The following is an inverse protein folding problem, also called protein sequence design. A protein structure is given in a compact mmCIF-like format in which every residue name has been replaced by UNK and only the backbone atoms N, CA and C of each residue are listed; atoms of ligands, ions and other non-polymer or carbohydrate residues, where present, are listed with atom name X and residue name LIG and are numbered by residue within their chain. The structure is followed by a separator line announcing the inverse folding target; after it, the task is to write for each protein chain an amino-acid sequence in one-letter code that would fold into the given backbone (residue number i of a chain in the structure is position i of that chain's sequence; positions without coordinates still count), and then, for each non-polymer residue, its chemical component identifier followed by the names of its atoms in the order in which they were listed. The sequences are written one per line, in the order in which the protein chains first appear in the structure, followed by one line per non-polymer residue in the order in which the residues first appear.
data_IF_148410510370
#
_entry.id   IF_148410510370
#
_cell.length_a   1.000
_cell.length_b   1.000
_cell.length_c   1.000
_cell.angle_alpha   90.00
_cell.angle_beta   90.00
_cell.angle_gamma   90.00
#
_symmetry.space_group_name_H-M   'P 1'
#
loop_
_entity.id
_entity.type
_entity.pdbx_description
1 polymer ?
#
# COMPACT_ATOMS: atom_id res chain seq x y z
N UNK A 1 -33.82 75.36 46.73
CA UNK A 1 -34.51 74.26 46.65
C UNK A 1 -33.87 73.58 45.59
N UNK A 2 -32.76 72.87 45.56
CA UNK A 2 -32.21 72.16 44.89
C UNK A 2 -32.03 70.90 45.12
N UNK A 3 -32.44 70.10 44.22
CA UNK A 3 -32.41 68.48 44.32
C UNK A 3 -31.29 68.30 43.55
N UNK A 4 -30.08 67.50 44.47
CA UNK A 4 -28.96 67.05 43.67
C UNK A 4 -29.17 65.67 43.39
N UNK A 5 -29.30 65.07 42.12
CA UNK A 5 -28.99 63.92 41.55
C UNK A 5 -28.11 63.33 41.34
N UNK A 6 -27.62 62.19 42.42
CA UNK A 6 -26.03 61.58 42.44
C UNK A 6 -26.23 60.13 41.17
N UNK A 7 -25.90 60.39 40.36
CA UNK A 7 -25.44 59.71 39.20
C UNK A 7 -24.77 57.96 39.86
N UNK A 8 -24.89 57.19 39.92
CA UNK A 8 -24.35 55.78 40.58
C UNK A 8 -24.06 55.53 39.26
N UNK A 9 -22.56 55.34 38.44
CA UNK A 9 -22.62 54.56 36.92
C UNK A 9 -21.80 53.23 37.73
N UNK A 10 -22.88 52.31 37.05
CA UNK A 10 -22.57 50.39 37.50
C UNK A 10 -21.77 50.22 36.83
N UNK A 11 -20.43 50.29 36.82
CA UNK A 11 -19.11 49.50 35.85
C UNK A 11 -19.95 47.97 35.99
N UNK A 12 -20.46 47.36 34.77
CA UNK A 12 -20.43 45.52 34.47
C UNK A 12 -19.34 45.23 34.08
N UNK A 13 -18.29 44.84 34.54
CA UNK A 13 -17.65 43.77 34.24
C UNK A 13 -18.08 42.49 33.52
N UNK A 14 -17.78 42.63 32.28
CA UNK A 14 -18.23 40.89 31.70
C UNK A 14 -16.83 40.45 31.60
N UNK A 15 -16.96 39.48 32.98
CA UNK A 15 -15.81 38.36 32.80
C UNK A 15 -16.38 37.59 31.64
N UNK A 16 -15.26 37.53 29.83
CA UNK A 16 -15.52 36.45 29.16
C UNK A 16 -14.66 35.36 29.92
N UNK A 17 -15.45 34.57 30.08
CA UNK A 17 -15.30 32.86 30.45
C UNK A 17 -14.71 32.51 28.97
N UNK A 18 -13.39 32.56 28.84
CA UNK A 18 -12.98 31.81 27.78
C UNK A 18 -12.53 30.21 28.23
N UNK A 19 -14.29 29.13 27.86
CA UNK A 19 -14.14 28.19 27.52
C UNK A 19 -13.19 27.74 26.36
N UNK A 20 -11.99 27.72 26.19
CA UNK A 20 -10.77 27.02 25.47
C UNK A 20 -11.29 25.56 26.07
N UNK A 21 -12.54 24.79 25.35
CA UNK A 21 -12.65 23.79 24.93
C UNK A 21 -11.99 23.73 24.16
N UNK A 22 -10.40 23.10 24.17
CA UNK A 22 -9.84 22.03 23.09
C UNK A 22 -10.46 21.19 23.14
N UNK A 23 -10.81 20.57 21.58
CA UNK A 23 -11.37 19.63 21.65
C UNK A 23 -10.19 19.82 20.32
N UNK A 24 -9.09 18.90 20.98
CA UNK A 24 -8.13 18.30 20.27
C UNK A 24 -8.58 17.46 19.73
N UNK A 25 -9.20 17.86 18.24
CA UNK A 25 -9.18 16.76 16.98
C UNK A 25 -8.10 16.66 16.82
N UNK A 26 -7.14 15.78 17.35
CA UNK A 26 -5.70 15.20 16.86
C UNK A 26 -6.49 14.92 15.05
N UNK A 27 -6.81 16.53 13.90
CA UNK A 27 -6.37 16.30 12.76
C UNK A 27 -5.34 15.78 12.43
N UNK A 28 -5.26 14.28 12.81
CA UNK A 28 -4.06 13.70 11.84
C UNK A 28 -4.24 14.12 10.25
N UNK A 29 -3.32 15.73 10.28
CA UNK A 29 -2.76 15.74 9.04
C UNK A 29 -2.18 14.76 7.84
N UNK A 30 -2.97 14.25 7.67
CA UNK A 30 -2.16 12.83 6.59
C UNK A 30 -2.21 13.33 5.80
N UNK A 31 -1.19 14.55 5.92
CA UNK A 31 0.36 14.85 4.79
C UNK A 31 0.06 14.20 3.68
N UNK A 32 0.22 14.20 2.33
CA UNK A 32 0.52 13.53 1.43
C UNK A 32 2.09 13.03 1.29
N UNK A 33 1.82 12.06 2.30
CA UNK A 33 2.83 11.10 2.62
C UNK A 33 2.80 10.18 1.24
N UNK A 34 3.01 10.04 0.34
CA UNK A 34 3.07 9.40 -0.29
C UNK A 34 4.62 8.39 -0.27
N UNK A 35 3.91 7.30 0.31
CA UNK A 35 4.53 5.98 1.03
C UNK A 35 5.36 5.43 -0.17
N UNK A 36 6.65 6.22 0.12
CA UNK A 36 7.88 6.04 -0.89
C UNK A 36 8.09 4.33 -0.55
N UNK A 37 8.38 3.73 -1.41
CA UNK A 37 8.55 2.52 -1.15
C UNK A 37 9.68 2.08 -2.11
N UNK A 38 10.85 2.00 -1.50
CA UNK A 38 11.83 2.21 -1.75
C UNK A 38 12.56 0.67 -1.81
N UNK A 39 11.88 -0.75 -1.13
CA UNK A 39 12.41 -1.79 -1.44
C UNK A 39 10.75 -2.42 -1.66
N UNK A 40 10.73 -3.83 -2.73
CA UNK A 40 9.38 -4.44 -2.97
C UNK A 40 10.21 -5.65 -2.24
N UNK A 41 9.63 -7.01 -1.58
CA UNK A 41 10.06 -8.14 -1.58
C UNK A 41 8.67 -9.21 -1.52
N UNK A 42 9.16 -10.15 -2.58
CA UNK A 42 8.08 -10.71 -3.22
C UNK A 42 8.02 -12.20 -2.80
N UNK A 43 8.18 -13.07 -1.92
CA UNK A 43 8.46 -14.06 -1.37
C UNK A 43 7.54 -15.35 -1.74
N UNK A 44 7.55 -16.65 -2.75
CA UNK A 44 6.93 -17.71 -3.02
C UNK A 44 7.71 -18.81 -2.34
N UNK A 45 6.75 -19.46 -1.57
CA UNK A 45 7.51 -20.78 -0.82
C UNK A 45 6.31 -22.08 -1.60
N UNK A 46 7.10 -22.65 -2.41
CA UNK A 46 6.12 -24.34 -2.46
C UNK A 46 5.50 -24.98 -1.33
N UNK A 47 4.51 -25.20 -1.55
CA UNK A 47 3.39 -25.47 -0.73
C UNK A 47 3.94 -26.98 -0.66
N UNK A 48 4.38 -27.72 -1.18
CA UNK A 48 4.82 -29.52 -0.92
C UNK A 48 6.03 -29.47 -0.77
N UNK A 49 6.73 -28.12 -0.58
CA UNK A 49 7.92 -28.23 -0.27
C UNK A 49 8.40 -27.50 0.22
N UNK A 50 9.18 -26.62 1.20
CA UNK A 50 9.01 -25.37 2.38
C UNK A 50 10.48 -24.81 1.86
N UNK A 51 11.54 -26.17 1.75
CA UNK A 51 12.90 -25.30 1.24
C UNK A 51 13.01 -24.70 -0.58
N UNK A 52 11.73 -25.20 -1.39
CA UNK A 52 11.48 -24.31 -2.33
C UNK A 52 10.78 -22.90 -2.56
N UNK A 53 12.07 -21.73 -2.73
CA UNK A 53 11.36 -20.73 -1.70
C UNK A 53 12.04 -19.86 -3.08
N UNK A 54 11.33 -19.15 -3.94
CA UNK A 54 11.85 -17.72 -4.71
C UNK A 54 11.17 -16.70 -4.47
N UNK A 55 12.33 -16.00 -4.65
CA UNK A 55 12.20 -14.46 -4.36
C UNK A 55 12.17 -13.38 -5.09
N UNK A 56 11.66 -12.55 -5.39
CA UNK A 56 11.57 -11.19 -6.55
C UNK A 56 11.94 -10.04 -5.31
N UNK A 57 13.04 -9.09 -5.75
CA UNK A 57 13.60 -8.32 -4.87
C UNK A 57 13.59 -6.93 -5.54
N UNK A 58 13.21 -5.97 -5.69
CA UNK A 58 13.20 -4.25 -6.02
C UNK A 58 13.91 -3.58 -4.99
N UNK A 59 14.79 -3.07 -5.44
CA UNK A 59 15.22 -2.01 -4.27
C UNK A 59 15.81 -0.84 -5.21
N UNK A 60 15.61 0.12 -4.47
CA UNK A 60 15.85 1.95 -5.18
C UNK A 60 16.04 2.24 -3.83
N UNK A 61 17.68 2.56 -3.31
CA UNK A 61 18.04 2.91 -2.05
C UNK A 61 18.07 4.68 -1.87
N UNK A 62 17.72 5.31 -3.37
CA UNK A 62 18.05 6.94 -3.30
C UNK A 62 16.64 7.39 -3.32
N UNK A 63 15.91 5.80 -3.87
CA UNK A 63 13.96 6.66 -4.39
C UNK A 63 13.62 7.61 -5.33
N UNK A 64 12.50 8.18 -5.22
CA UNK A 64 12.12 9.20 -6.62
C UNK A 64 13.71 10.06 -7.07
N UNK A 65 13.86 9.97 -8.65
CA UNK A 65 14.79 10.88 -8.66
C UNK A 65 16.37 10.87 -8.91
N UNK A 66 16.61 9.56 -8.29
CA UNK A 66 17.97 8.95 -8.04
C UNK A 66 18.11 8.11 -9.11
N UNK A 67 19.36 7.08 -9.04
CA UNK A 67 19.46 6.18 -9.99
C UNK A 67 18.46 5.11 -9.82
N UNK A 68 17.97 4.44 -11.54
CA UNK A 68 16.82 3.54 -11.42
C UNK A 68 17.21 2.33 -10.58
N UNK A 69 16.14 1.88 -9.83
CA UNK A 69 16.32 0.96 -9.09
C UNK A 69 16.30 -0.05 -9.80
N UNK A 70 16.88 -1.46 -8.82
CA UNK A 70 17.24 -3.01 -9.13
C UNK A 70 16.17 -4.43 -9.16
N UNK A 71 16.84 -4.83 -9.82
CA UNK A 71 15.52 -6.32 -9.53
C UNK A 71 17.09 -7.85 -9.39
N UNK A 72 16.45 -8.65 -8.43
CA UNK A 72 17.02 -9.49 -8.39
C UNK A 72 15.80 -10.64 -8.45
N UNK A 73 16.06 -11.64 -8.97
CA UNK A 73 15.10 -12.96 -8.50
C UNK A 73 16.17 -14.22 -8.21
N UNK A 74 16.04 -14.46 -6.69
CA UNK A 74 16.78 -15.80 -6.54
C UNK A 74 16.62 -17.03 -7.24
N UNK A 75 15.55 -17.09 -7.89
CA UNK A 75 15.80 -18.63 -8.70
C UNK A 75 14.49 -18.92 -9.30
N UNK A 76 14.47 -20.04 -10.19
CA UNK A 76 13.08 -20.41 -11.21
C UNK A 76 12.30 -21.11 -10.05
N UNK A 77 10.77 -20.86 -10.65
CA UNK A 77 9.57 -21.66 -10.36
C UNK A 77 9.79 -23.26 -10.37
N UNK A 78 9.08 -24.02 -9.75
CA UNK A 78 9.30 -25.50 -10.03
C UNK A 78 7.77 -25.79 -11.04
N UNK A 79 7.62 -25.90 -12.35
CA UNK A 79 6.46 -26.54 -13.11
C UNK A 79 5.44 -27.25 -12.52
N UNK A 80 4.25 -26.45 -12.62
CA UNK A 80 3.16 -27.44 -11.98
C UNK A 80 3.36 -27.81 -10.61
N UNK A 81 4.22 -26.83 -9.72
CA UNK A 81 3.89 -26.69 -8.61
C UNK A 81 2.96 -25.38 -7.79
N UNK A 82 2.64 -25.31 -7.10
CA UNK A 82 1.70 -23.91 -6.09
C UNK A 82 2.70 -23.71 -4.87
N UNK A 83 2.26 -22.14 -4.99
CA UNK A 83 3.47 -21.32 -4.21
C UNK A 83 2.49 -20.83 -3.39
N UNK A 84 2.47 -20.78 -2.03
CA UNK A 84 1.71 -19.39 -0.83
C UNK A 84 2.55 -18.13 -1.51
N UNK A 85 2.59 -17.17 -1.59
CA UNK A 85 3.07 -15.80 -2.05
C UNK A 85 2.63 -15.14 -0.39
N UNK A 86 3.87 -13.83 -0.40
CA UNK A 86 4.05 -13.29 0.37
C UNK A 86 4.60 -11.77 -0.16
N UNK A 87 4.22 -10.44 0.15
CA UNK A 87 4.37 -9.36 -0.85
C UNK A 87 4.66 -8.59 0.28
N UNK A 88 6.03 -7.82 0.67
CA UNK A 88 6.69 -7.49 1.72
C UNK A 88 6.63 -5.60 1.16
N UNK A 89 6.43 -4.51 1.61
CA UNK A 89 7.38 -3.11 1.05
C UNK A 89 7.71 -2.42 1.87
N UNK A 90 8.95 -1.93 1.43
CA UNK A 90 9.47 -1.28 2.85
C UNK A 90 10.23 0.12 2.35
N UNK A 91 10.11 0.79 2.87
CA UNK A 91 11.26 2.35 3.15
C UNK A 91 12.54 2.29 3.58
N UNK A 92 13.44 1.61 2.87
CA UNK A 92 14.68 1.38 3.38
C UNK A 92 15.60 2.77 3.99
N UNK A 93 14.68 4.08 3.66
CA UNK A 93 15.08 5.40 4.28
C UNK A 93 15.00 5.68 5.76
N UNK A 94 13.74 5.45 5.68
CA UNK A 94 13.31 5.98 7.45
C UNK A 94 12.81 4.16 7.94
N UNK A 95 13.52 2.88 7.27
CA UNK A 95 13.05 1.99 7.86
C UNK A 95 11.89 1.43 8.62
N UNK A 96 10.80 1.92 8.05
CA UNK A 96 9.67 1.51 7.98
C UNK A 96 9.09 0.37 6.93
N UNK A 97 7.85 -0.42 7.61
CA UNK A 97 7.11 -1.31 6.91
C UNK A 97 5.80 -0.71 6.20
N UNK A 98 6.10 -0.27 5.11
CA UNK A 98 5.04 0.33 4.43
C UNK A 98 4.01 -0.65 4.04
N UNK A 99 3.80 -1.99 3.95
CA UNK A 99 3.24 -2.88 3.50
C UNK A 99 2.31 -2.69 4.85
N UNK A 100 3.15 -3.06 5.86
CA UNK A 100 1.97 -3.18 7.47
C UNK A 100 1.52 -2.07 7.74
N UNK A 101 1.60 -0.74 7.23
CA UNK A 101 0.82 0.46 7.42
C UNK A 101 -0.69 0.57 6.32
N UNK A 102 -0.01 0.21 5.17
CA UNK A 102 -0.90 -0.19 4.31
C UNK A 102 -2.50 -1.41 4.86
N UNK A 103 -1.36 -2.26 5.13
CA UNK A 103 -2.73 -3.43 5.63
C UNK A 103 -3.03 -3.41 6.53
N UNK A 104 -2.81 -2.26 7.58
CA UNK A 104 -3.86 -1.84 9.02
C UNK A 104 -4.89 -0.68 9.36
N UNK A 105 -4.17 0.66 8.25
CA UNK A 105 -4.56 1.92 8.03
C UNK A 105 -5.50 2.08 6.94
N UNK A 106 -4.92 1.92 5.67
CA UNK A 106 -5.32 2.18 4.49
C UNK A 106 -5.46 1.04 3.41
N UNK A 107 -5.99 -0.01 3.52
CA UNK A 107 -5.94 -1.42 3.19
C UNK A 107 -7.60 -0.71 2.04
N UNK A 108 -8.30 -0.38 2.43
CA UNK A 108 -9.27 0.56 1.17
C UNK A 108 -8.80 1.21 0.50
N UNK A 109 -7.78 1.81 0.36
CA UNK A 109 -7.37 2.67 -0.56
C UNK A 109 -6.51 2.09 -1.73
N UNK A 110 -5.85 0.87 -0.96
CA UNK A 110 -4.68 0.11 -2.11
C UNK A 110 -5.18 -1.29 -2.38
N UNK A 111 -4.86 -1.26 -3.36
CA UNK A 111 -4.98 -2.84 -4.01
C UNK A 111 -3.64 -3.12 -5.01
N UNK A 112 -3.18 -4.29 -4.81
CA UNK A 112 -1.83 -5.34 -5.66
C UNK A 112 -2.00 -5.76 -6.64
N UNK A 113 -1.70 -5.67 -7.76
CA UNK A 113 -1.36 -6.40 -9.31
C UNK A 113 -0.79 -7.15 -9.31
N UNK A 114 -1.08 -8.44 -9.82
CA UNK A 114 -0.07 -9.57 -10.37
C UNK A 114 -0.14 -9.44 -12.27
N UNK A 115 0.51 -9.32 -12.60
CA UNK A 115 -0.06 -9.38 -14.19
C UNK A 115 1.51 -10.45 -14.71
N UNK A 116 0.95 -11.35 -15.79
CA UNK A 116 2.08 -11.91 -16.03
C UNK A 116 1.99 -12.51 -17.96
N UNK A 117 2.94 -12.52 -18.24
CA UNK A 117 2.77 -13.29 -19.60
C UNK A 117 3.25 -14.72 -19.73
N UNK A 118 3.52 -15.34 -19.11
CA UNK A 118 3.47 -16.51 -18.55
C UNK A 118 2.60 -17.67 -18.82
N UNK A 119 2.36 -18.52 -19.50
CA UNK A 119 1.25 -19.38 -19.66
C UNK A 119 1.39 -20.19 -19.01
N UNK A 120 -0.11 -20.16 -18.18
CA UNK A 120 -0.70 -20.98 -17.32
C UNK A 120 0.16 -20.61 -15.61
N UNK A 121 1.18 -19.43 -15.30
CA UNK A 121 1.15 -18.60 -14.30
C UNK A 121 -0.01 -18.29 -13.78
N UNK A 122 -0.15 -18.47 -12.45
CA UNK A 122 -1.38 -17.45 -11.94
C UNK A 122 -1.52 -16.93 -10.45
N UNK A 123 -1.72 -16.01 -10.45
CA UNK A 123 -1.71 -15.85 -9.13
C UNK A 123 -3.35 -15.09 -8.46
N UNK A 124 -3.83 -15.86 -7.56
CA UNK A 124 -4.92 -15.56 -6.86
C UNK A 124 -5.00 -14.51 -5.49
N UNK A 125 -5.47 -13.47 -5.39
CA UNK A 125 -5.28 -12.82 -4.24
C UNK A 125 -5.97 -13.38 -2.84
N UNK A 126 -5.73 -13.69 -1.98
CA UNK A 126 -6.54 -14.75 -0.39
C UNK A 126 -6.57 -13.58 0.98
N UNK A 127 -6.33 -12.40 0.69
CA UNK A 127 -6.77 -11.68 1.89
C UNK A 127 -7.67 -10.47 1.05
N UNK A 128 -8.32 -9.43 1.64
CA UNK A 128 -9.03 -8.89 1.93
C UNK A 128 -9.04 -7.01 2.56
N UNK A 129 -9.73 -6.13 2.20
CA UNK A 129 -9.83 -5.07 2.67
C UNK A 129 -11.36 -5.46 3.85
N UNK A 130 -11.88 -3.82 4.49
CA UNK A 130 -12.91 -4.31 5.59
C UNK A 130 -14.15 -4.15 4.33
N UNK A 131 -14.24 -3.96 3.18
CA UNK A 131 -14.94 -4.22 2.20
C UNK A 131 -15.40 -5.26 1.21
N UNK A 132 -14.30 -5.90 1.90
CA UNK A 132 -14.25 -7.39 1.07
C UNK A 132 -13.77 -7.54 0.13
N UNK A 133 -12.70 -6.63 -0.94
CA UNK A 133 -12.00 -6.14 -1.99
C UNK A 133 -10.82 -6.53 -2.17
N UNK A 134 -10.37 -7.18 -3.07
CA UNK A 134 -9.09 -7.74 -3.19
C UNK A 134 -7.96 -6.55 -2.58
N UNK A 135 -6.95 -7.00 -1.67
CA UNK A 135 -5.80 -6.65 -1.27
C UNK A 135 -4.36 -6.81 -1.75
N UNK A 136 -4.39 -7.96 -1.65
CA UNK A 136 -2.98 -8.82 -2.63
C UNK A 136 -1.38 -8.88 -2.03
N UNK A 137 -1.25 -8.39 -0.45
CA UNK A 137 -0.09 -9.08 0.30
C UNK A 137 -0.01 -10.46 0.32
N UNK A 138 -0.95 -11.31 0.08
CA UNK A 138 -1.28 -12.51 0.27
C UNK A 138 -2.00 -13.18 -1.00
N UNK A 139 -1.17 -14.24 -1.76
CA UNK A 139 -1.20 -14.69 -2.69
C UNK A 139 -1.33 -16.60 -2.46
N UNK A 140 -1.97 -17.10 -3.42
CA UNK A 140 -1.92 -18.47 -3.92
C UNK A 140 -1.74 -18.61 -5.39
N UNK A 141 -0.72 -19.08 -5.48
CA UNK A 141 -0.06 -18.82 -6.75
C UNK A 141 0.44 -20.19 -7.55
N UNK A 142 -0.19 -20.92 -9.07
CA UNK A 142 -0.60 -21.58 -9.48
C UNK A 142 0.74 -21.52 -10.82
N UNK A 143 2.11 -22.09 -10.24
CA UNK A 143 3.04 -22.33 -11.45
C UNK A 143 2.30 -23.37 -12.53
N UNK A 144 1.98 -22.60 -14.20
CA UNK A 144 2.29 -24.12 -15.61
C UNK A 144 3.68 -24.48 -16.05
N UNK A 145 3.27 -24.78 -16.65
CA UNK A 145 4.32 -25.58 -17.72
C UNK A 145 5.50 -25.06 -18.04
N UNK A 146 6.82 -25.61 -18.25
CA UNK A 146 8.11 -24.43 -18.00
C UNK A 146 7.58 -23.77 -18.99
N UNK A 147 8.35 -22.35 -19.18
CA UNK A 147 8.29 -21.23 -19.92
C UNK A 147 9.15 -20.11 -19.20
N UNK A 148 9.29 -19.07 -20.23
CA UNK A 148 10.12 -17.60 -19.05
C UNK A 148 8.74 -16.77 -19.93
N UNK A 149 8.80 -15.36 -19.15
CA UNK A 149 8.57 -14.38 -19.62
C UNK A 149 8.22 -13.25 -17.92
N UNK A 150 7.53 -12.54 -18.76
CA UNK A 150 7.68 -11.16 -16.91
C UNK A 150 6.65 -11.41 -15.98
N UNK A 151 6.66 -10.70 -15.00
CA UNK A 151 5.82 -10.45 -13.87
C UNK A 151 5.84 -9.11 -13.50
N UNK A 152 5.19 -8.52 -13.55
CA UNK A 152 4.76 -7.26 -13.33
C UNK A 152 3.84 -6.93 -11.50
N UNK A 153 4.26 -6.37 -11.13
CA UNK A 153 3.51 -6.51 -9.59
C UNK A 153 3.57 -4.65 -10.13
N UNK A 154 1.97 -4.43 -9.16
CA UNK A 154 1.64 -3.17 -9.24
C UNK A 154 1.13 -3.20 -8.38
N UNK A 155 1.21 -1.88 -7.50
CA UNK A 155 0.88 -1.25 -6.23
C UNK A 155 -0.33 -0.05 -6.82
N UNK A 156 -1.67 -0.07 -6.56
CA UNK A 156 -2.68 0.83 -7.04
C UNK A 156 -3.01 1.92 -5.99
N UNK A 157 -2.39 2.59 -5.46
CA UNK A 157 -3.58 3.61 -4.44
C UNK A 157 -4.64 4.48 -5.02
N UNK A 158 -5.37 5.10 -3.95
CA UNK A 158 -6.78 5.49 -4.48
C UNK A 158 -7.69 4.95 -5.77
N UNK A 159 -7.02 3.50 -5.92
CA UNK A 159 -7.71 2.75 -7.20
C UNK A 159 -9.39 2.98 -7.18
N UNK A 160 -10.33 2.70 -8.05
CA UNK A 160 -11.58 2.27 -8.07
C UNK A 160 -11.98 0.89 -7.65
N UNK A 161 -12.32 0.87 -6.81
CA UNK A 161 -13.03 -0.61 -6.31
C UNK A 161 -14.37 -1.00 -5.43
N UNK A 162 -14.85 -1.80 -5.73
CA UNK A 162 -14.17 -2.74 -6.59
C UNK A 162 -14.24 -2.75 -8.23
N UNK A 163 -13.01 -3.46 -8.85
CA UNK A 163 -13.04 -3.28 -10.39
C UNK A 163 -13.05 -4.99 -10.91
N UNK A 164 -12.64 -4.73 -12.56
CA UNK A 164 -12.16 -5.48 -13.10
C UNK A 164 -11.58 -6.84 -12.51
N UNK A 165 -10.26 -6.42 -11.82
CA UNK A 165 -9.23 -7.25 -11.78
C UNK A 165 -8.10 -6.77 -12.48
N UNK A 166 -8.38 -5.51 -12.97
CA UNK A 166 -7.13 -4.53 -13.82
C UNK A 166 -6.31 -3.82 -13.33
N UNK A 167 -5.76 -3.09 -13.58
CA UNK A 167 -4.97 -2.16 -13.42
C UNK A 167 -5.44 -1.24 -14.36
N UNK A 168 -5.72 -1.11 -15.51
CA UNK A 168 -6.73 -0.33 -15.96
C UNK A 168 -7.99 0.25 -15.77
N UNK A 169 -8.71 -1.02 -15.35
CA UNK A 169 -10.16 -0.73 -14.80
C UNK A 169 -9.60 0.12 -12.91
N UNK A 170 -8.75 -0.12 -12.03
CA UNK A 170 -8.42 0.36 -10.87
C UNK A 170 -8.45 2.05 -10.87
N UNK A 171 -7.53 2.02 -11.80
CA UNK A 171 -7.06 3.25 -12.53
C UNK A 171 -8.06 4.72 -13.45
N UNK A 172 -9.10 3.40 -13.57
CA UNK A 172 -10.13 4.54 -14.59
C UNK A 172 -11.03 5.33 -13.76
N UNK A 173 -10.62 5.75 -12.50
CA UNK A 173 -10.87 6.87 -11.53
C UNK A 173 -10.00 8.04 -11.17
N UNK A 174 -9.94 7.94 -9.79
CA UNK A 174 -8.73 8.85 -9.24
C UNK A 174 -7.35 8.61 -8.79
N UNK A 175 -7.33 7.15 -8.94
CA UNK A 175 -6.24 6.58 -8.48
C UNK A 175 -5.02 6.06 -9.49
N UNK A 176 -3.60 6.45 -8.42
CA UNK A 176 -2.25 6.34 -8.69
C UNK A 176 -1.82 5.25 -8.50
N UNK A 177 -0.84 5.01 -9.50
CA UNK A 177 0.34 4.23 -9.25
C UNK A 177 1.50 4.84 -8.31
N UNK A 178 1.49 3.85 -7.16
CA UNK A 178 2.43 4.23 -6.15
C UNK A 178 4.03 3.59 -6.57
N UNK A 179 4.01 2.28 -6.85
CA UNK A 179 5.01 1.13 -7.82
C UNK A 179 4.11 0.22 -8.66
N UNK A 180 5.21 0.43 -9.96
CA UNK A 180 5.65 -0.64 -10.37
C UNK A 180 6.31 -1.31 -11.12
N UNK A 181 6.59 -3.08 -10.71
CA UNK A 181 7.93 -3.63 -11.03
C UNK A 181 8.16 -5.01 -11.70
N UNK A 182 8.84 -4.77 -13.02
CA UNK A 182 8.82 -6.07 -14.06
C UNK A 182 10.26 -6.53 -13.42
N UNK A 183 9.61 -8.10 -13.49
CA UNK A 183 10.79 -9.50 -13.30
C UNK A 183 10.52 -10.17 -14.13
N UNK A 184 11.93 -10.67 -14.68
CA UNK A 184 11.80 -11.86 -15.44
C UNK A 184 11.62 -12.85 -14.49
N UNK A 185 10.76 -13.70 -15.03
CA UNK A 185 10.24 -15.11 -14.43
C UNK A 185 10.15 -16.66 -15.20
N UNK A 186 11.12 -17.24 -14.62
CA UNK A 186 11.38 -18.95 -15.02
C UNK A 186 10.74 -19.41 -14.38
N UNK A 187 9.95 -20.54 -15.12
CA UNK A 187 8.97 -22.07 -14.97
C UNK A 187 9.78 -23.35 -15.27
N UNK A 188 10.61 -24.35 -14.92
CA UNK A 188 11.23 -24.93 -15.28
C UNK A 188 10.88 -26.36 -14.46
#
# INVERSE_FOLDING_TARGET
KLLAILFISALSFTACSDNDDHDDHDDHDHGEHEDEITQLVYTLTNTSNSSDVVTFTFTDEDGDGGADGTTDVSGNLTANATYSGVLELINLEEGEDVGAEIAEEDAEDHEIFYITNVAGLQFDTTDVDADLNPLGFNTDVTAGAAGTGILTISVVHEGKKPNDGTVADALSGEGTTDIEVAFDVTVE
#
